data_IF_516205224941
#
_entry.id   IF_516205224941
#
_cell.length_a   1.000
_cell.length_b   1.000
_cell.length_c   1.000
_cell.angle_alpha   90.00
_cell.angle_beta   90.00
_cell.angle_gamma   90.00
#
_symmetry.space_group_name_H-M   'P 1'
#
loop_
_entity.id
_entity.type
_entity.pdbx_description
1 polymer ?
#
# COMPACT_ATOMS: atom_id res chain seq x y z
N UNK A 1 -24.08 -13.27 -3.29
CA UNK A 1 -25.14 -13.30 -3.96
C UNK A 1 -25.50 -11.59 -3.46
N UNK A 2 -25.49 -11.18 -1.56
CA UNK A 2 -25.92 -9.97 -1.84
C UNK A 2 -25.80 -8.75 -2.16
N UNK A 3 -23.93 -8.85 -2.33
CA UNK A 3 -23.52 -7.80 -2.63
C UNK A 3 -23.31 -7.31 -4.01
N UNK A 4 -24.01 -8.44 -5.07
CA UNK A 4 -23.52 -7.76 -6.64
C UNK A 4 -24.82 -7.29 -6.74
N UNK A 5 -25.71 -7.50 -6.25
CA UNK A 5 -27.44 -6.86 -6.10
C UNK A 5 -26.95 -5.31 -6.37
N UNK A 6 -26.50 -5.23 -5.31
CA UNK A 6 -26.81 -3.65 -4.79
C UNK A 6 -25.90 -3.12 -5.45
N UNK A 7 -24.80 -3.14 -6.24
CA UNK A 7 -24.04 -2.48 -7.37
C UNK A 7 -25.02 -2.68 -8.34
N UNK A 8 -25.60 -3.38 -8.49
CA UNK A 8 -26.58 -3.15 -10.10
C UNK A 8 -27.50 -2.48 -10.13
N UNK A 9 -27.94 -2.06 -8.73
CA UNK A 9 -29.24 -1.37 -8.72
C UNK A 9 -29.19 0.46 -8.68
N UNK A 10 -27.48 0.69 -7.93
CA UNK A 10 -27.24 1.61 -8.24
C UNK A 10 -26.50 2.15 -9.29
N UNK A 11 -26.23 1.51 -10.15
CA UNK A 11 -25.91 1.55 -11.67
C UNK A 11 -26.64 1.81 -13.08
N UNK A 12 -27.89 1.20 -12.37
CA UNK A 12 -29.05 1.63 -12.97
C UNK A 12 -30.02 3.06 -12.51
N UNK A 13 -29.82 3.18 -11.67
CA UNK A 13 -31.00 4.41 -11.02
C UNK A 13 -29.98 5.53 -11.34
N UNK A 14 -28.57 5.24 -11.65
CA UNK A 14 -27.57 6.59 -11.93
C UNK A 14 -27.48 5.86 -13.49
N UNK A 15 -27.69 5.45 -14.34
CA UNK A 15 -27.87 5.64 -16.16
C UNK A 15 -29.75 6.20 -15.77
N UNK A 16 -30.71 5.86 -15.06
CA UNK A 16 -31.71 6.34 -15.63
C UNK A 16 -32.08 7.98 -15.41
N UNK A 17 -30.97 8.74 -14.24
CA UNK A 17 -31.12 10.14 -13.81
C UNK A 17 -30.38 11.15 -15.61
N UNK A 18 -29.27 9.72 -15.63
CA UNK A 18 -28.35 10.65 -17.07
C UNK A 18 -29.21 10.81 -18.27
N UNK A 19 -30.10 9.67 -18.46
CA UNK A 19 -31.01 9.96 -19.52
C UNK A 19 -32.03 11.07 -19.45
N UNK A 20 -32.70 11.58 -17.81
CA UNK A 20 -33.83 12.42 -17.66
C UNK A 20 -32.75 13.95 -17.94
N UNK A 21 -31.38 14.15 -17.96
CA UNK A 21 -30.79 14.93 -18.42
C UNK A 21 -30.50 15.35 -19.08
N UNK A 22 -30.02 14.90 -20.09
CA UNK A 22 -30.04 14.40 -21.57
C UNK A 22 -30.83 15.13 -22.47
N UNK A 23 -32.45 14.61 -21.92
CA UNK A 23 -33.38 15.27 -22.87
C UNK A 23 -33.34 16.93 -22.48
N UNK A 24 -33.51 17.40 -21.51
CA UNK A 24 -33.80 18.85 -20.97
C UNK A 24 -32.31 19.48 -21.89
N UNK A 25 -31.27 18.69 -22.07
CA UNK A 25 -30.02 19.80 -22.45
C UNK A 25 -29.88 19.37 -24.27
N UNK A 26 -30.66 18.47 -24.39
CA UNK A 26 -30.63 18.54 -26.27
C UNK A 26 -31.87 19.47 -26.44
N UNK A 27 -32.69 20.15 -26.12
CA UNK A 27 -33.78 20.91 -26.43
C UNK A 27 -32.89 22.44 -26.44
N UNK A 28 -32.08 22.48 -25.50
CA UNK A 28 -31.37 24.40 -25.56
C UNK A 28 -29.83 23.89 -26.29
N UNK A 29 -29.71 22.43 -26.31
CA UNK A 29 -28.18 22.35 -27.24
C UNK A 29 -28.48 22.44 -28.98
N UNK A 30 -29.98 21.47 -29.49
CA UNK A 30 -30.26 22.00 -30.84
C UNK A 30 -30.54 23.49 -31.87
N UNK A 31 -31.22 24.12 -30.23
CA UNK A 31 -31.32 26.10 -30.38
C UNK A 31 -30.09 26.72 -30.45
N UNK A 32 -29.13 26.27 -29.67
CA UNK A 32 -27.54 26.71 -29.52
C UNK A 32 -26.83 26.12 -30.93
N UNK A 33 -27.21 25.47 -31.29
CA UNK A 33 -26.26 24.19 -32.46
C UNK A 33 -27.13 24.91 -33.68
N UNK A 34 -27.93 25.63 -33.97
CA UNK A 34 -28.69 26.57 -35.03
C UNK A 34 -27.88 27.70 -34.67
N UNK A 35 -27.66 28.41 -33.77
CA UNK A 35 -27.54 30.30 -33.90
C UNK A 35 -26.07 29.98 -34.21
N UNK A 36 -24.99 28.95 -33.61
CA UNK A 36 -23.91 28.47 -34.00
C UNK A 36 -23.70 28.28 -35.14
N UNK A 37 -24.30 27.58 -35.61
CA UNK A 37 -24.60 27.23 -37.63
C UNK A 37 -24.62 28.46 -37.98
N UNK A 38 -25.35 29.59 -38.04
CA UNK A 38 -26.10 30.63 -38.81
C UNK A 38 -24.53 31.59 -38.92
N UNK A 39 -24.15 31.64 -37.76
CA UNK A 39 -22.88 32.73 -37.44
C UNK A 39 -21.90 32.10 -38.35
N UNK A 40 -21.42 30.65 -38.30
CA UNK A 40 -20.64 30.20 -39.04
C UNK A 40 -20.36 30.36 -40.13
N UNK A 41 -21.43 30.25 -41.13
CA UNK A 41 -22.10 30.61 -42.25
C UNK A 41 -20.70 32.05 -43.16
N UNK A 42 -20.35 32.56 -42.39
CA UNK A 42 -20.01 33.88 -43.74
C UNK A 42 -18.22 34.23 -43.15
N UNK A 43 -17.55 33.35 -42.67
CA UNK A 43 -15.99 33.41 -42.31
C UNK A 43 -15.65 32.97 -44.03
N UNK A 44 -14.87 33.94 -44.35
CA UNK A 44 -14.00 33.37 -45.67
C UNK A 44 -13.04 32.26 -45.40
N UNK A 45 -13.13 31.10 -46.26
CA UNK A 45 -11.79 29.99 -46.58
C UNK A 45 -10.68 30.68 -45.51
N UNK A 46 -10.21 31.51 -46.18
CA UNK A 46 -8.76 32.22 -45.31
C UNK A 46 -8.72 32.62 -44.19
N UNK A 47 -9.90 33.28 -43.51
CA UNK A 47 -10.07 33.43 -42.08
C UNK A 47 -10.19 31.86 -41.50
N UNK A 48 -10.46 30.96 -42.10
CA UNK A 48 -11.00 29.67 -41.08
C UNK A 48 -9.63 28.96 -41.41
N UNK A 49 -8.97 29.26 -42.51
CA UNK A 49 -8.06 28.61 -42.33
C UNK A 49 -6.54 29.39 -41.53
N UNK A 50 -6.53 31.19 -41.38
CA UNK A 50 -6.20 31.64 -40.24
C UNK A 50 -6.21 31.33 -38.77
N UNK A 51 -7.83 30.84 -38.58
CA UNK A 51 -8.08 30.96 -37.60
C UNK A 51 -7.61 28.95 -36.44
N UNK A 52 -7.85 28.45 -37.72
CA UNK A 52 -7.31 27.32 -37.86
C UNK A 52 -5.67 26.57 -37.21
N UNK A 53 -4.62 27.73 -37.93
CA UNK A 53 -3.45 27.45 -37.85
C UNK A 53 -3.28 28.33 -36.49
N UNK A 54 -4.01 29.03 -35.88
CA UNK A 54 -3.51 29.66 -34.63
C UNK A 54 -4.20 29.02 -33.65
N UNK A 55 -5.17 28.16 -33.79
CA UNK A 55 -5.92 27.13 -32.87
C UNK A 55 -4.52 25.96 -32.40
N UNK A 56 -3.76 25.65 -33.55
CA UNK A 56 -2.55 24.73 -33.96
C UNK A 56 -1.53 25.11 -33.17
N UNK A 57 -1.64 26.36 -33.41
CA UNK A 57 0.17 26.89 -32.97
C UNK A 57 -0.49 26.99 -30.91
N UNK A 58 -1.46 27.35 -30.58
CA UNK A 58 -1.66 27.45 -29.44
C UNK A 58 -1.48 26.00 -28.94
N UNK A 59 -2.44 25.00 -28.94
CA UNK A 59 -2.48 23.70 -29.23
C UNK A 59 -0.64 23.26 -29.00
N UNK A 60 0.02 23.55 -30.23
CA UNK A 60 1.21 23.33 -29.76
C UNK A 60 1.98 23.66 -29.09
N UNK A 61 2.02 25.20 -28.60
CA UNK A 61 2.90 25.52 -27.66
C UNK A 61 2.40 24.53 -26.28
N UNK A 62 0.97 24.80 -25.56
CA UNK A 62 0.56 23.72 -24.37
C UNK A 62 1.27 22.82 -24.70
N UNK A 63 1.32 21.98 -25.70
CA UNK A 63 1.69 20.66 -25.84
C UNK A 63 2.93 20.54 -25.51
N UNK A 64 3.85 21.33 -26.04
CA UNK A 64 5.14 21.44 -25.63
C UNK A 64 5.50 22.21 -23.83
N UNK A 65 4.80 22.80 -23.69
CA UNK A 65 4.58 23.20 -22.47
C UNK A 65 4.34 21.75 -21.46
N UNK A 66 3.23 21.12 -21.51
CA UNK A 66 2.69 19.76 -20.43
C UNK A 66 3.92 18.82 -20.87
N UNK A 67 4.51 18.69 -21.91
CA UNK A 67 5.82 17.57 -22.18
C UNK A 67 6.77 18.20 -21.41
N UNK A 68 7.00 19.24 -21.30
CA UNK A 68 8.34 19.70 -20.65
C UNK A 68 7.89 19.86 -18.70
N UNK A 69 6.54 19.85 -18.27
CA UNK A 69 5.78 20.09 -16.95
C UNK A 69 6.50 17.67 -16.72
N UNK A 70 5.80 17.61 -17.67
CA UNK A 70 5.75 15.76 -17.05
C UNK A 70 7.28 15.45 -17.09
N UNK A 71 8.01 15.91 -17.86
CA UNK A 71 9.57 15.46 -17.83
C UNK A 71 9.99 16.04 -16.81
N UNK A 72 9.78 17.58 -15.85
CA UNK A 72 10.28 17.28 -14.94
C UNK A 72 9.26 16.74 -13.75
N UNK A 73 8.17 16.61 -13.80
CA UNK A 73 7.46 15.80 -12.62
C UNK A 73 8.36 14.34 -12.56
N UNK A 74 8.76 14.02 -13.79
CA UNK A 74 9.62 12.17 -13.73
C UNK A 74 10.56 12.27 -13.04
N UNK A 75 11.38 13.37 -13.56
CA UNK A 75 13.09 13.92 -12.83
C UNK A 75 12.19 13.37 -11.55
N UNK A 76 11.61 14.50 -10.73
CA UNK A 76 11.23 14.84 -9.26
C UNK A 76 10.78 13.61 -8.47
N UNK A 77 9.66 12.60 -9.43
CA UNK A 77 9.34 11.39 -9.15
C UNK A 77 10.48 10.52 -8.63
N UNK A 78 11.59 10.11 -9.79
CA UNK A 78 12.76 9.36 -9.64
C UNK A 78 13.10 9.80 -8.31
N UNK A 79 13.37 11.09 -8.32
CA UNK A 79 14.17 11.71 -7.05
C UNK A 79 13.52 10.99 -5.79
N UNK A 80 12.50 11.49 -5.49
CA UNK A 80 11.44 10.89 -4.54
C UNK A 80 11.48 9.61 -4.32
N UNK A 81 11.62 9.05 -5.62
CA UNK A 81 11.44 7.39 -5.30
C UNK A 81 12.36 6.74 -4.64
N UNK A 82 13.80 7.57 -5.27
CA UNK A 82 15.33 6.97 -5.08
C UNK A 82 15.34 7.37 -3.54
N UNK A 83 15.01 8.72 -2.67
CA UNK A 83 15.42 8.95 -1.71
C UNK A 83 14.29 8.54 -0.66
N UNK A 84 13.15 8.18 -1.09
CA UNK A 84 12.07 6.81 -0.10
C UNK A 84 12.96 5.53 0.09
N UNK A 85 13.33 5.41 -0.63
CA UNK A 85 14.22 3.72 -0.47
C UNK A 85 15.04 3.92 0.28
N UNK A 86 16.15 4.74 -0.26
CA UNK A 86 17.40 4.99 0.90
C UNK A 86 16.92 5.28 2.17
N UNK A 87 16.42 6.25 2.33
CA UNK A 87 16.05 6.70 3.58
C UNK A 87 14.63 6.11 4.61
N UNK A 88 14.17 4.74 3.57
CA UNK A 88 12.80 4.72 4.25
C UNK A 88 12.65 3.80 5.06
N UNK A 89 14.22 3.15 5.76
CA UNK A 89 14.40 3.04 7.09
C UNK A 89 14.78 3.82 8.54
N UNK A 90 15.07 4.85 8.18
CA UNK A 90 15.51 5.99 9.32
C UNK A 90 14.19 6.15 9.93
N UNK A 91 13.02 5.83 10.24
CA UNK A 91 12.27 6.05 11.22
C UNK A 91 12.47 4.49 12.32
N UNK A 92 12.94 3.99 11.57
CA UNK A 92 13.01 2.29 12.54
C UNK A 92 14.06 2.25 12.52
N UNK A 93 15.13 2.57 12.24
CA UNK A 93 16.74 2.29 12.81
C UNK A 93 16.56 3.96 13.97
N UNK A 94 16.34 4.99 13.86
CA UNK A 94 15.81 6.00 15.18
C UNK A 94 15.23 5.06 16.51
N UNK A 95 14.11 4.64 16.09
CA UNK A 95 12.96 3.69 17.09
C UNK A 95 14.17 2.55 17.62
N UNK A 96 15.00 2.25 16.96
CA UNK A 96 15.77 1.00 17.47
C UNK A 96 17.23 1.19 17.73
N UNK A 97 17.87 2.78 17.93
CA UNK A 97 18.97 2.86 18.62
C UNK A 97 18.92 3.23 20.03
N UNK A 98 17.58 3.47 20.80
CA UNK A 98 17.47 3.94 22.61
C UNK A 98 17.57 2.58 22.87
N UNK A 99 17.73 0.94 22.14
CA UNK A 99 17.50 -0.05 22.82
C UNK A 99 19.00 -0.60 22.52
N UNK A 100 19.71 0.13 21.21
CA UNK A 100 21.27 -0.47 21.32
C UNK A 100 21.77 0.04 22.72
N UNK A 101 21.54 1.43 22.67
CA UNK A 101 21.95 2.04 24.26
C UNK A 101 21.80 1.59 25.28
N UNK A 102 20.82 0.83 25.69
CA UNK A 102 20.17 -0.06 26.55
C UNK A 102 21.23 -1.21 26.90
N UNK A 103 20.99 -2.00 25.14
CA UNK A 103 22.13 -2.93 25.08
C UNK A 103 23.94 -1.89 25.57
N UNK A 104 24.00 -1.35 25.32
CA UNK A 104 25.15 -1.38 25.44
C UNK A 104 26.01 -0.99 27.06
N UNK A 105 24.92 -0.27 27.70
CA UNK A 105 24.90 0.20 28.69
C UNK A 105 24.18 -0.97 29.70
N UNK A 106 23.89 -1.90 29.66
CA UNK A 106 24.34 -3.80 29.76
C UNK A 106 25.10 -4.53 29.74
N UNK A 107 25.99 -4.56 28.75
CA UNK A 107 27.38 -5.06 28.50
C UNK A 107 28.08 -4.49 29.20
N UNK A 108 27.93 -2.92 29.17
CA UNK A 108 28.93 -2.22 30.27
C UNK A 108 28.98 -2.17 31.98
N UNK A 109 27.97 -2.85 31.95
CA UNK A 109 27.50 -3.31 33.07
C UNK A 109 28.35 -4.34 33.95
N UNK A 110 29.03 -4.10 35.35
CA UNK A 110 30.33 -4.99 35.67
C UNK A 110 29.50 -5.85 36.85
N UNK A 111 28.16 -5.28 37.06
CA UNK A 111 27.56 -6.35 38.18
C UNK A 111 27.65 -7.64 38.40
N UNK A 112 27.95 -8.40 39.56
CA UNK A 112 28.07 -9.88 39.37
C UNK A 112 26.85 -10.43 39.50
N UNK A 113 26.13 -9.80 39.70
CA UNK A 113 24.20 -10.37 40.57
C UNK A 113 23.71 -10.92 38.60
N UNK A 114 23.39 -12.67 39.00
CA UNK A 114 23.12 -13.09 37.65
C UNK A 114 21.61 -12.86 37.22
N UNK A 115 20.59 -12.74 39.12
CA UNK A 115 19.42 -12.32 38.88
C UNK A 115 19.24 -11.16 38.25
N UNK A 116 19.88 -9.96 38.84
CA UNK A 116 19.53 -8.26 37.79
C UNK A 116 20.31 -8.34 36.85
N UNK A 117 20.84 -9.23 36.49
CA UNK A 117 21.64 -9.11 35.11
C UNK A 117 20.08 -9.70 34.08
N UNK A 118 20.08 -10.80 34.13
CA UNK A 118 18.43 -11.40 33.73
C UNK A 118 17.27 -10.53 33.72
N UNK A 119 17.06 -9.79 34.73
CA UNK A 119 15.97 -8.77 34.77
C UNK A 119 16.30 -7.97 34.01
N UNK A 120 17.06 -7.57 34.39
CA UNK A 120 17.67 -6.11 33.14
C UNK A 120 17.53 -6.26 31.39
N UNK A 121 18.20 -7.50 31.06
CA UNK A 121 17.68 -8.09 30.16
C UNK A 121 16.52 -8.40 29.24
N UNK A 122 15.27 -9.16 30.42
CA UNK A 122 14.06 -8.87 30.09
C UNK A 122 13.54 -7.60 30.23
N UNK A 123 13.95 -6.87 30.52
CA UNK A 123 13.62 -5.31 30.64
C UNK A 123 13.72 -4.87 29.14
N UNK A 124 15.28 -5.18 29.20
CA UNK A 124 15.20 -4.80 27.24
C UNK A 124 14.55 -5.46 25.90
N UNK A 125 14.43 -6.88 26.61
CA UNK A 125 13.33 -7.60 25.39
C UNK A 125 12.58 -7.25 25.25
N UNK A 126 11.45 -6.50 26.48
CA UNK A 126 10.30 -6.15 26.37
C UNK A 126 10.14 -4.89 26.15
N UNK A 127 11.15 -3.96 26.01
CA UNK A 127 10.93 -2.76 25.47
C UNK A 127 11.28 -2.80 23.80
N UNK A 128 12.16 -4.05 23.10
CA UNK A 128 12.42 -3.93 22.11
C UNK A 128 11.13 -4.74 21.35
N UNK A 129 10.64 -5.61 21.96
CA UNK A 129 9.44 -6.48 21.38
C UNK A 129 7.85 -4.91 20.97
N UNK A 130 8.22 -3.81 22.39
CA UNK A 130 7.20 -3.27 22.44
C UNK A 130 7.36 -2.00 21.01
N UNK A 131 8.68 -1.59 20.90
CA UNK A 131 9.30 -0.74 19.95
C UNK A 131 8.91 -1.69 18.50
N UNK A 132 9.07 -3.37 18.32
CA UNK A 132 8.68 -3.62 17.21
C UNK A 132 7.02 -3.86 16.71
N UNK A 133 6.60 -3.65 17.60
CA UNK A 133 5.22 -3.83 17.68
C UNK A 133 4.39 -2.39 17.00
N UNK A 134 5.09 -1.02 17.89
CA UNK A 134 4.82 0.26 17.28
C UNK A 134 5.12 0.83 16.31
N UNK A 135 6.14 -0.36 15.31
CA UNK A 135 6.67 -0.27 14.09
C UNK A 135 5.58 -1.28 12.73
N UNK A 136 4.62 -2.22 13.71
CA UNK A 136 3.74 -2.67 12.81
C UNK A 136 4.20 -3.88 12.91
N UNK A 137 5.42 -4.12 13.66
CA UNK A 137 5.94 -5.62 13.36
C UNK A 137 5.23 -6.59 14.64
N UNK A 138 4.69 -7.46 14.13
CA UNK A 138 3.60 -8.26 15.48
C UNK A 138 4.12 -10.27 14.74
N UNK A 139 4.70 -10.97 15.69
CA UNK A 139 4.58 -12.16 15.92
C UNK A 139 3.46 -12.74 15.20
N UNK A 140 3.57 -13.30 14.80
CA UNK A 140 2.95 -14.75 14.33
C UNK A 140 2.73 -16.14 15.41
N UNK A 141 1.20 -15.74 15.98
CA UNK A 141 0.89 -16.85 17.04
C UNK A 141 1.11 -18.26 15.98
N UNK A 142 1.22 -19.18 16.89
CA UNK A 142 1.92 -21.07 16.51
C UNK A 142 1.11 -21.77 16.88
N UNK A 143 1.03 -21.02 18.32
CA UNK A 143 0.73 -22.28 19.72
C UNK A 143 -0.49 -22.99 18.75
N UNK A 144 -0.67 -24.13 18.95
CA UNK A 144 -2.07 -25.15 18.93
C UNK A 144 -3.00 -24.85 17.50
N UNK A 145 -2.17 -23.82 16.34
CA UNK A 145 -2.65 -23.47 15.07
C UNK A 145 -2.68 -24.42 14.01
N UNK A 146 -3.91 -24.47 13.17
CA UNK A 146 -3.61 -25.25 12.31
C UNK A 146 -2.53 -24.95 11.11
N UNK A 147 -1.38 -25.66 10.71
CA UNK A 147 -0.47 -25.63 9.45
C UNK A 147 -0.93 -24.35 8.10
N UNK A 148 -0.80 -23.17 8.15
CA UNK A 148 -1.49 -22.46 7.32
C UNK A 148 -0.39 -22.25 6.06
N UNK A 149 -0.04 -22.36 5.09
CA UNK A 149 1.27 -21.94 3.99
C UNK A 149 1.53 -20.11 3.86
N UNK A 150 0.68 -19.70 4.43
CA UNK A 150 0.71 -18.14 3.89
C UNK A 150 1.82 -17.88 5.06
N UNK A 151 1.62 -18.27 6.36
CA UNK A 151 2.32 -17.78 7.53
C UNK A 151 3.58 -18.89 8.18
N UNK A 152 3.16 -19.88 7.82
CA UNK A 152 4.26 -21.20 8.18
C UNK A 152 4.99 -22.04 7.38
N UNK A 153 6.36 -21.95 7.86
CA UNK A 153 7.21 -23.32 6.88
C UNK A 153 7.63 -24.60 7.76
N UNK A 154 6.81 -25.46 7.13
CA UNK A 154 6.82 -27.06 7.82
C UNK A 154 8.28 -27.55 7.82
N UNK A 155 9.29 -27.77 8.72
CA UNK A 155 10.18 -27.94 8.57
C UNK A 155 10.69 -29.39 9.14
N UNK A 156 9.66 -29.93 9.74
CA UNK A 156 9.25 -31.37 10.46
C UNK A 156 8.08 -31.98 10.59
N UNK A 157 7.71 -33.24 10.23
CA UNK A 157 7.02 -33.37 10.35
C UNK A 157 7.11 -34.59 11.43
N UNK A 158 5.87 -34.40 12.40
CA UNK A 158 6.17 -35.19 13.92
C UNK A 158 4.77 -36.36 13.87
N UNK A 159 5.69 -37.31 13.90
CA UNK A 159 4.41 -38.83 13.44
C UNK A 159 4.12 -39.55 15.20
N UNK A 160 3.37 -40.13 15.50
CA UNK A 160 2.32 -40.30 16.33
C UNK A 160 2.14 -39.49 17.59
N UNK A 161 1.46 -38.36 17.35
CA UNK A 161 1.19 -37.08 18.04
C UNK A 161 -0.19 -37.26 18.50
N UNK A 162 -1.42 -38.54 17.56
CA UNK A 162 -2.88 -38.62 17.61
C UNK A 162 -3.08 -37.66 17.06
N UNK A 163 -4.48 -37.99 15.79
CA UNK A 163 -5.40 -37.72 15.06
C UNK A 163 -5.38 -36.67 15.19
N UNK A 164 -6.06 -35.59 16.59
CA UNK A 164 -6.44 -34.44 16.94
C UNK A 164 -5.43 -33.41 16.86
N UNK A 165 -4.32 -33.86 16.44
CA UNK A 165 -2.75 -33.17 16.55
C UNK A 165 -2.20 -33.28 14.99
N UNK A 166 -2.54 -33.64 13.97
CA UNK A 166 -3.05 -34.19 12.40
C UNK A 166 -2.97 -32.75 11.56
N UNK A 167 -2.05 -31.83 10.80
CA UNK A 167 -1.69 -31.10 10.23
C UNK A 167 -2.13 -29.30 11.45
N UNK A 168 -1.84 -30.10 12.73
CA UNK A 168 -1.55 -28.74 13.92
C UNK A 168 0.13 -28.46 14.16
N UNK A 169 0.44 -27.39 14.47
CA UNK A 169 1.21 -26.94 14.56
C UNK A 169 1.72 -27.81 15.95
N UNK A 170 3.02 -28.12 16.23
CA UNK A 170 3.27 -29.11 17.45
C UNK A 170 4.17 -28.35 17.95
N UNK A 171 5.39 -27.64 17.23
CA UNK A 171 6.45 -26.91 17.76
C UNK A 171 6.64 -25.86 17.15
N UNK A 172 7.60 -24.56 17.02
CA UNK A 172 7.85 -23.40 16.43
C UNK A 172 9.21 -23.21 17.08
N UNK A 173 9.98 -23.84 16.02
CA UNK A 173 11.55 -24.25 15.65
C UNK A 173 12.26 -22.46 15.62
N UNK A 174 11.49 -21.74 14.58
CA UNK A 174 11.77 -20.22 14.34
C UNK A 174 10.63 -19.60 14.49
N UNK A 175 10.58 -18.29 15.23
CA UNK A 175 9.28 -17.29 15.33
C UNK A 175 9.44 -16.92 13.79
N UNK A 176 7.67 -16.53 13.24
CA UNK A 176 7.80 -16.07 12.46
C UNK A 176 7.49 -14.10 12.67
N UNK A 177 7.31 -13.40 11.93
CA UNK A 177 6.88 -12.09 12.01
C UNK A 177 6.28 -11.62 10.68
N UNK A 178 4.88 -10.73 11.06
CA UNK A 178 4.28 -9.68 9.85
C UNK A 178 4.54 -8.51 10.07
N UNK A 179 4.69 -7.93 9.12
CA UNK A 179 4.90 -6.12 9.29
C UNK A 179 3.61 -5.68 8.52
N UNK A 180 2.36 -5.44 9.62
CA UNK A 180 1.23 -4.76 9.30
C UNK A 180 0.47 -6.30 8.26
N UNK A 181 0.12 -6.32 7.26
CA UNK A 181 -0.42 -7.23 6.44
C UNK A 181 0.05 -7.88 5.54
N UNK A 182 1.56 -7.87 5.93
CA UNK A 182 2.79 -8.86 4.99
C UNK A 182 3.61 -9.35 5.98
N UNK A 183 3.55 -11.01 5.78
CA UNK A 183 4.28 -11.84 6.21
C UNK A 183 6.18 -11.32 5.68
N UNK A 184 6.56 -11.06 6.58
CA UNK A 184 8.43 -10.18 6.81
C UNK A 184 9.17 -11.90 6.76
N UNK A 185 8.50 -12.91 7.11
CA UNK A 185 9.51 -14.07 7.69
C UNK A 185 8.44 -14.95 8.17
N UNK A 186 8.35 -16.09 7.84
CA UNK A 186 7.30 -17.34 8.20
C UNK A 186 8.12 -17.87 9.63
N UNK A 187 7.05 -18.54 10.21
CA UNK A 187 7.25 -19.13 11.22
C UNK A 187 7.83 -20.95 10.74
N UNK A 188 9.16 -21.03 10.70
CA UNK A 188 9.50 -22.39 10.75
C UNK A 188 8.55 -23.53 11.74
N UNK A 189 7.99 -23.85 11.53
CA UNK A 189 7.44 -25.53 12.84
C UNK A 189 7.20 -26.22 12.32
N UNK A 190 7.45 -27.31 13.37
CA UNK A 190 7.07 -28.65 13.37
C UNK A 190 5.36 -29.32 13.06
N UNK A 191 4.95 -29.88 12.39
CA UNK A 191 3.73 -30.26 12.04
C UNK A 191 3.45 -31.67 12.08
N UNK A 192 2.34 -31.93 13.00
CA UNK A 192 1.92 -32.99 13.57
C UNK A 192 1.38 -34.36 11.88
N UNK A 193 1.39 -35.82 11.96
CA UNK A 193 1.41 -36.24 11.12
C UNK A 193 0.25 -37.63 11.51
#
# INVERSE_FOLDING_TARGET
MKEENKNKNASQEANEQNVADTNTNNANAEETKQEHAENKKELSIEEQLAEAQKQLAELKDQYLRKAAEFENYRKRTIKEKSDLILNGAESTVKAILPILDDFERAVADKTQDAQARKEGMQLIFNKFVKTLKGLGVEKIDTADKEFDVDFHEAVAMVPGMGDDKKGKVIDCVQTGYKLNDKVIRHAKVAVGQ
#
